data_IF_030283231457
#
_entry.id   IF_030283231457
#
_cell.length_a   1.000
_cell.length_b   1.000
_cell.length_c   1.000
_cell.angle_alpha   90.00
_cell.angle_beta   90.00
_cell.angle_gamma   90.00
#
_symmetry.space_group_name_H-M   'P 1'
#
loop_
_entity.id
_entity.type
_entity.pdbx_description
1 polymer ?
#
# COMPACT_ATOMS: atom_id res chain seq x y z
N UNK A 15 3.47 -21.06 -28.07
CA UNK A 15 2.32 -20.12 -27.86
C UNK A 15 2.75 -18.69 -28.12
N UNK A 16 1.98 -18.03 -28.97
CA UNK A 16 2.31 -16.72 -29.51
C UNK A 16 1.48 -15.66 -28.78
N UNK A 17 1.95 -14.38 -28.76
CA UNK A 17 1.18 -13.32 -28.09
C UNK A 17 -0.33 -13.32 -28.39
N UNK A 18 -0.69 -13.52 -29.66
CA UNK A 18 -2.10 -13.49 -30.06
C UNK A 18 -2.92 -14.71 -29.57
N UNK A 19 -2.25 -15.72 -29.02
CA UNK A 19 -2.92 -16.90 -28.46
C UNK A 19 -2.93 -16.96 -26.92
N UNK A 20 -2.35 -15.94 -26.27
CA UNK A 20 -2.23 -15.92 -24.81
C UNK A 20 -3.60 -15.96 -24.11
N UNK A 21 -4.52 -15.09 -24.52
CA UNK A 21 -5.85 -15.01 -23.90
C UNK A 21 -6.66 -16.30 -24.10
N UNK A 22 -6.52 -16.92 -25.26
CA UNK A 22 -7.14 -18.20 -25.56
C UNK A 22 -6.63 -19.33 -24.65
N UNK A 23 -5.30 -19.44 -24.52
CA UNK A 23 -4.67 -20.47 -23.67
C UNK A 23 -5.07 -20.30 -22.20
N UNK A 24 -4.97 -19.08 -21.68
CA UNK A 24 -5.33 -18.82 -20.28
C UNK A 24 -6.82 -19.04 -20.04
N UNK A 25 -7.63 -18.66 -21.02
CA UNK A 25 -9.09 -18.80 -20.96
C UNK A 25 -9.59 -20.22 -20.79
N UNK A 26 -8.78 -21.20 -21.18
CA UNK A 26 -9.12 -22.61 -20.96
C UNK A 26 -9.08 -23.01 -19.46
N UNK A 27 -8.33 -22.27 -18.65
CA UNK A 27 -8.06 -22.65 -17.26
C UNK A 27 -8.53 -21.61 -16.23
N UNK A 28 -8.66 -20.36 -16.66
CA UNK A 28 -8.98 -19.29 -15.73
C UNK A 28 -9.95 -18.29 -16.31
N UNK A 29 -10.53 -17.49 -15.43
CA UNK A 29 -11.29 -16.32 -15.82
C UNK A 29 -10.31 -15.26 -16.30
N UNK A 30 -10.48 -14.79 -17.53
CA UNK A 30 -9.56 -13.82 -18.12
C UNK A 30 -10.21 -12.43 -18.19
N UNK A 31 -10.11 -11.69 -17.09
CA UNK A 31 -10.77 -10.40 -16.97
C UNK A 31 -9.79 -9.22 -16.88
N UNK A 32 -8.52 -9.47 -17.19
CA UNK A 32 -7.48 -8.43 -17.11
C UNK A 32 -7.47 -7.53 -18.34
N UNK A 33 -6.36 -6.83 -18.53
CA UNK A 33 -6.21 -5.88 -19.65
C UNK A 33 -6.11 -6.57 -21.00
N UNK A 34 -6.54 -5.87 -22.05
CA UNK A 34 -6.59 -6.43 -23.40
C UNK A 34 -5.25 -6.74 -24.04
N UNK A 35 -4.18 -6.18 -23.48
CA UNK A 35 -2.85 -6.31 -24.07
C UNK A 35 -2.14 -7.58 -23.62
N UNK A 36 -1.02 -7.87 -24.27
CA UNK A 36 -0.10 -8.88 -23.81
C UNK A 36 1.21 -8.15 -23.55
N UNK A 37 1.72 -8.27 -22.32
CA UNK A 37 2.92 -7.53 -21.90
C UNK A 37 4.16 -8.03 -22.62
N UNK A 38 4.85 -7.11 -23.32
CA UNK A 38 6.16 -7.40 -23.87
C UNK A 38 7.19 -7.13 -22.76
N UNK A 39 7.78 -8.20 -22.22
CA UNK A 39 8.67 -8.12 -21.07
C UNK A 39 9.99 -7.44 -21.38
N UNK A 40 10.36 -7.46 -22.66
CA UNK A 40 11.65 -6.96 -23.12
C UNK A 40 11.60 -5.51 -23.58
N UNK A 41 10.54 -5.16 -24.32
CA UNK A 41 10.48 -3.83 -24.94
C UNK A 41 9.83 -2.76 -24.08
N UNK A 42 9.08 -3.17 -23.05
CA UNK A 42 8.58 -2.25 -22.04
C UNK A 42 9.73 -1.59 -21.28
N UNK A 43 9.54 -0.35 -20.88
CA UNK A 43 10.61 0.38 -20.18
C UNK A 43 10.11 1.65 -19.55
N UNK A 44 10.60 1.94 -18.34
CA UNK A 44 10.27 3.19 -17.66
C UNK A 44 8.78 3.32 -17.44
N UNK A 45 8.21 4.43 -17.91
CA UNK A 45 6.78 4.70 -17.70
C UNK A 45 5.88 4.14 -18.79
N UNK A 46 6.42 3.24 -19.62
CA UNK A 46 5.69 2.69 -20.77
C UNK A 46 5.61 1.17 -20.77
N UNK A 47 4.38 0.66 -20.92
CA UNK A 47 4.16 -0.76 -21.20
C UNK A 47 3.98 -0.95 -22.70
N UNK A 48 4.52 -2.05 -23.23
CA UNK A 48 4.40 -2.35 -24.65
C UNK A 48 3.49 -3.56 -24.85
N UNK A 49 2.49 -3.40 -25.72
CA UNK A 49 1.62 -4.50 -26.10
C UNK A 49 2.36 -5.34 -27.14
N UNK A 50 2.57 -6.62 -26.83
CA UNK A 50 3.32 -7.51 -27.72
C UNK A 50 2.56 -7.81 -29.01
N UNK A 51 1.24 -7.62 -29.02
CA UNK A 51 0.42 -7.89 -30.19
C UNK A 51 0.58 -6.78 -31.26
N UNK A 52 0.38 -5.53 -30.85
CA UNK A 52 0.41 -4.39 -31.80
C UNK A 52 1.72 -3.59 -31.79
N UNK A 53 2.45 -3.64 -30.68
CA UNK A 53 3.61 -2.78 -30.51
C UNK A 53 3.24 -1.39 -30.01
N UNK A 54 1.97 -1.16 -29.72
CA UNK A 54 1.51 0.10 -29.15
C UNK A 54 2.09 0.30 -27.75
N UNK A 55 2.54 1.54 -27.47
CA UNK A 55 3.05 1.90 -26.15
C UNK A 55 1.95 2.52 -25.30
N UNK A 56 1.89 2.12 -24.04
CA UNK A 56 0.89 2.59 -23.10
C UNK A 56 1.56 3.35 -21.97
N UNK A 57 1.07 4.56 -21.70
CA UNK A 57 1.58 5.36 -20.59
C UNK A 57 1.07 4.80 -19.26
N UNK A 58 2.00 4.44 -18.40
CA UNK A 58 1.69 3.64 -17.21
C UNK A 58 1.57 4.51 -15.94
N UNK A 59 0.32 4.79 -15.56
CA UNK A 59 0.03 5.42 -14.27
C UNK A 59 -0.61 4.39 -13.33
N UNK A 60 -0.25 3.13 -13.52
CA UNK A 60 -0.89 2.03 -12.80
C UNK A 60 0.14 1.16 -12.07
N UNK A 61 1.31 1.01 -12.68
CA UNK A 61 2.50 0.37 -12.10
C UNK A 61 2.20 -0.94 -11.36
N UNK A 62 1.50 -1.85 -12.05
CA UNK A 62 1.09 -3.15 -11.48
C UNK A 62 0.42 -2.98 -10.12
N UNK A 63 -0.61 -2.13 -10.09
CA UNK A 63 -1.34 -1.78 -8.85
C UNK A 63 -0.37 -1.17 -7.82
N UNK A 64 0.42 -0.18 -8.26
CA UNK A 64 1.34 0.55 -7.41
C UNK A 64 2.48 -0.31 -6.79
N UNK A 65 2.80 -1.45 -7.41
CA UNK A 65 3.84 -2.33 -6.88
C UNK A 65 5.20 -2.18 -7.58
N UNK A 66 5.26 -1.30 -8.57
CA UNK A 66 6.51 -1.04 -9.29
C UNK A 66 7.06 0.35 -8.95
N UNK A 67 8.20 0.39 -8.26
CA UNK A 67 8.80 1.68 -7.87
C UNK A 67 9.50 2.40 -9.03
N UNK A 68 10.16 1.64 -9.89
CA UNK A 68 10.99 2.25 -10.94
C UNK A 68 10.45 2.03 -12.36
N UNK A 69 9.30 1.37 -12.49
CA UNK A 69 8.76 1.02 -13.80
C UNK A 69 9.43 -0.22 -14.37
N UNK A 70 9.17 -0.49 -15.65
CA UNK A 70 9.69 -1.71 -16.29
C UNK A 70 11.15 -1.55 -16.67
N UNK A 71 11.92 -2.63 -16.48
CA UNK A 71 13.30 -2.71 -16.98
C UNK A 71 14.15 -1.46 -16.71
N UNK A 72 14.27 -1.05 -15.44
CA UNK A 72 15.06 0.16 -15.20
C UNK A 72 16.54 -0.02 -15.61
N UNK A 73 17.12 0.98 -16.30
CA UNK A 73 18.51 0.92 -16.79
C UNK A 73 19.53 0.51 -15.73
N UNK A 74 19.39 0.98 -14.49
CA UNK A 74 20.33 0.64 -13.43
C UNK A 74 20.35 -0.85 -13.07
N UNK A 75 19.24 -1.53 -13.34
CA UNK A 75 19.16 -2.98 -13.15
C UNK A 75 19.58 -3.71 -14.42
N UNK A 76 19.07 -3.25 -15.56
CA UNK A 76 19.31 -3.87 -16.86
C UNK A 76 20.80 -3.80 -17.28
N UNK A 77 21.44 -2.65 -17.06
CA UNK A 77 22.83 -2.45 -17.49
C UNK A 77 23.89 -2.91 -16.49
N UNK A 78 23.45 -3.45 -15.35
CA UNK A 78 24.37 -3.85 -14.28
C UNK A 78 24.72 -5.34 -14.40
N UNK A 79 25.87 -5.63 -15.00
CA UNK A 79 26.28 -7.01 -15.28
C UNK A 79 26.53 -7.83 -14.02
N UNK A 80 27.03 -7.17 -12.98
CA UNK A 80 27.25 -7.79 -11.68
C UNK A 80 25.93 -8.18 -11.01
N UNK A 81 24.96 -7.28 -11.11
CA UNK A 81 23.62 -7.54 -10.58
C UNK A 81 22.93 -8.69 -11.34
N UNK A 82 23.11 -8.73 -12.66
CA UNK A 82 22.60 -9.83 -13.48
C UNK A 82 23.02 -11.19 -12.93
N UNK A 83 24.30 -11.33 -12.61
CA UNK A 83 24.84 -12.57 -12.03
C UNK A 83 24.21 -12.88 -10.69
N UNK A 84 24.09 -11.87 -9.83
CA UNK A 84 23.48 -12.02 -8.51
C UNK A 84 22.00 -12.45 -8.63
N UNK A 85 21.28 -11.76 -9.51
CA UNK A 85 19.87 -12.07 -9.74
C UNK A 85 19.66 -13.48 -10.30
N UNK A 86 20.48 -13.86 -11.28
CA UNK A 86 20.42 -15.20 -11.88
C UNK A 86 20.65 -16.29 -10.84
N UNK A 87 21.65 -16.09 -9.98
CA UNK A 87 21.94 -17.02 -8.88
C UNK A 87 20.74 -17.21 -7.96
N UNK A 88 20.03 -16.12 -7.67
CA UNK A 88 18.86 -16.21 -6.81
C UNK A 88 17.69 -16.86 -7.53
N UNK A 89 17.51 -16.51 -8.80
CA UNK A 89 16.34 -16.90 -9.57
C UNK A 89 16.27 -18.38 -9.95
N UNK A 90 17.43 -19.04 -10.04
CA UNK A 90 17.49 -20.45 -10.42
C UNK A 90 16.88 -21.37 -9.36
N UNK A 91 17.00 -20.98 -8.11
CA UNK A 91 16.50 -21.79 -7.00
C UNK A 91 15.54 -20.97 -6.14
N UNK A 92 14.93 -21.62 -5.14
CA UNK A 92 14.07 -20.88 -4.22
C UNK A 92 14.29 -21.47 -2.83
N UNK A 93 15.34 -20.99 -2.13
CA UNK A 93 15.63 -21.53 -0.80
C UNK A 93 14.56 -21.14 0.22
N UNK A 94 14.44 -21.94 1.27
CA UNK A 94 13.66 -21.56 2.44
C UNK A 94 14.51 -20.65 3.33
N UNK A 95 14.37 -19.34 3.13
CA UNK A 95 15.15 -18.33 3.86
C UNK A 95 14.93 -18.35 5.37
N UNK A 96 13.84 -18.97 5.82
CA UNK A 96 13.60 -19.10 7.26
C UNK A 96 14.57 -20.08 7.93
N UNK A 97 15.11 -21.02 7.16
CA UNK A 97 15.98 -22.10 7.65
C UNK A 97 17.41 -21.93 7.20
N UNK A 98 17.56 -21.38 6.00
CA UNK A 98 18.84 -21.41 5.30
C UNK A 98 19.23 -20.00 4.84
N UNK A 99 20.30 -19.46 5.42
CA UNK A 99 20.71 -18.09 5.15
C UNK A 99 21.75 -18.00 4.06
N UNK A 100 21.80 -16.85 3.39
CA UNK A 100 22.72 -16.61 2.29
C UNK A 100 23.25 -15.19 2.38
N UNK A 101 24.35 -14.94 1.68
CA UNK A 101 24.87 -13.59 1.54
C UNK A 101 23.84 -12.68 0.85
N UNK A 102 23.19 -13.21 -0.19
CA UNK A 102 22.19 -12.46 -0.95
C UNK A 102 21.08 -11.94 -0.04
N UNK A 103 20.60 -12.79 0.86
CA UNK A 103 19.60 -12.41 1.86
C UNK A 103 20.11 -11.36 2.85
N UNK A 104 21.32 -11.56 3.38
CA UNK A 104 21.89 -10.63 4.37
C UNK A 104 22.11 -9.25 3.78
N UNK A 105 22.58 -9.19 2.54
CA UNK A 105 22.73 -7.92 1.83
C UNK A 105 21.41 -7.17 1.67
N UNK A 106 20.34 -7.92 1.36
CA UNK A 106 19.02 -7.30 1.26
C UNK A 106 18.58 -6.71 2.61
N UNK A 107 18.71 -7.51 3.67
CA UNK A 107 18.26 -7.11 5.00
C UNK A 107 19.01 -5.85 5.48
N UNK A 108 20.32 -5.82 5.30
CA UNK A 108 21.09 -4.63 5.72
C UNK A 108 20.74 -3.38 4.91
N UNK A 109 20.48 -3.52 3.59
CA UNK A 109 20.09 -2.32 2.83
C UNK A 109 18.65 -1.90 3.14
N UNK A 110 17.74 -2.85 3.34
CA UNK A 110 16.39 -2.52 3.81
C UNK A 110 16.46 -1.67 5.09
N UNK A 111 17.22 -2.15 6.08
CA UNK A 111 17.37 -1.44 7.36
C UNK A 111 17.97 -0.05 7.16
N UNK A 112 18.96 0.05 6.27
CA UNK A 112 19.58 1.34 5.98
C UNK A 112 18.63 2.35 5.33
N UNK A 113 17.96 1.92 4.27
CA UNK A 113 17.15 2.82 3.44
C UNK A 113 15.76 3.10 3.99
N UNK A 114 15.10 2.06 4.50
CA UNK A 114 13.71 2.15 4.97
C UNK A 114 13.55 1.97 6.48
N UNK A 115 14.63 1.62 7.17
CA UNK A 115 14.57 1.35 8.61
C UNK A 115 14.19 2.53 9.49
N UNK A 116 13.57 2.21 10.62
CA UNK A 116 13.22 3.18 11.66
C UNK A 116 13.91 2.66 12.92
N UNK A 117 14.74 3.49 13.57
CA UNK A 117 15.48 3.04 14.76
C UNK A 117 14.58 2.55 15.90
N UNK A 118 13.33 3.00 15.93
CA UNK A 118 12.39 2.55 16.95
C UNK A 118 11.78 1.18 16.63
N UNK A 119 11.92 0.73 15.39
CA UNK A 119 11.30 -0.52 14.94
C UNK A 119 12.36 -1.50 14.38
N UNK A 120 13.20 -2.08 15.25
CA UNK A 120 14.32 -2.88 14.78
C UNK A 120 14.00 -4.31 14.32
N UNK A 121 12.83 -4.82 14.70
CA UNK A 121 12.46 -6.21 14.40
C UNK A 121 11.88 -6.30 13.00
N UNK A 122 12.51 -7.10 12.15
CA UNK A 122 12.05 -7.28 10.77
C UNK A 122 11.59 -8.72 10.56
N UNK A 123 10.56 -8.88 9.74
CA UNK A 123 10.02 -10.20 9.43
C UNK A 123 9.52 -10.16 8.00
N UNK A 124 9.89 -11.16 7.20
CA UNK A 124 9.55 -11.17 5.77
C UNK A 124 8.70 -12.37 5.39
N UNK A 125 7.84 -12.15 4.40
CA UNK A 125 6.87 -13.14 3.97
C UNK A 125 6.46 -12.79 2.52
N UNK A 126 5.89 -13.76 1.80
CA UNK A 126 5.32 -13.49 0.49
C UNK A 126 3.88 -13.01 0.69
N UNK A 127 3.54 -11.85 0.13
CA UNK A 127 2.15 -11.39 0.08
C UNK A 127 1.81 -10.28 1.08
N UNK A 128 1.11 -9.26 0.59
CA UNK A 128 0.71 -8.12 1.43
C UNK A 128 -0.30 -8.47 2.52
N UNK A 129 -1.30 -9.30 2.19
CA UNK A 129 -2.29 -9.70 3.21
C UNK A 129 -1.63 -10.45 4.36
N UNK A 130 -0.69 -11.33 4.03
CA UNK A 130 0.05 -12.07 5.06
C UNK A 130 0.97 -11.17 5.90
N UNK A 131 1.53 -10.13 5.30
CA UNK A 131 2.27 -9.11 6.07
C UNK A 131 1.36 -8.48 7.12
N UNK A 132 0.17 -8.05 6.71
CA UNK A 132 -0.82 -7.51 7.66
C UNK A 132 -1.22 -8.54 8.71
N UNK A 133 -1.45 -9.79 8.28
CA UNK A 133 -1.80 -10.85 9.24
C UNK A 133 -0.73 -11.06 10.31
N UNK A 134 0.54 -11.00 9.93
CA UNK A 134 1.60 -11.20 10.90
C UNK A 134 1.75 -10.05 11.86
N UNK A 135 1.42 -8.83 11.41
CA UNK A 135 1.31 -7.68 12.32
C UNK A 135 0.20 -7.93 13.34
N UNK A 136 -0.93 -8.48 12.88
CA UNK A 136 -2.05 -8.78 13.76
C UNK A 136 -1.68 -9.85 14.76
N UNK A 137 -1.07 -10.94 14.28
CA UNK A 137 -0.61 -12.02 15.16
C UNK A 137 0.34 -11.52 16.25
N UNK A 138 1.26 -10.62 15.89
CA UNK A 138 2.14 -10.00 16.86
C UNK A 138 1.36 -9.26 17.94
N UNK A 139 0.32 -8.53 17.54
CA UNK A 139 -0.52 -7.76 18.45
C UNK A 139 -1.36 -8.66 19.36
N UNK A 140 -1.94 -9.72 18.80
CA UNK A 140 -2.75 -10.67 19.59
C UNK A 140 -1.91 -11.32 20.69
N UNK A 141 -0.72 -11.78 20.32
CA UNK A 141 0.21 -12.37 21.26
C UNK A 141 0.64 -11.36 22.34
N UNK A 142 0.96 -10.15 21.90
CA UNK A 142 1.43 -9.10 22.78
C UNK A 142 0.35 -8.77 23.82
N UNK A 143 -0.89 -8.56 23.36
CA UNK A 143 -1.99 -8.20 24.26
C UNK A 143 -2.30 -9.31 25.28
N UNK A 144 -2.37 -10.55 24.80
CA UNK A 144 -2.60 -11.70 25.68
C UNK A 144 -1.53 -11.78 26.78
N UNK A 145 -0.27 -11.66 26.38
CA UNK A 145 0.86 -11.73 27.31
C UNK A 145 0.94 -10.52 28.24
N UNK A 146 0.63 -9.34 27.71
CA UNK A 146 0.53 -8.10 28.51
C UNK A 146 -0.59 -8.22 29.55
N UNK A 147 -1.76 -8.68 29.10
CA UNK A 147 -2.87 -9.00 30.01
C UNK A 147 -2.44 -9.94 31.14
N UNK A 148 -1.86 -11.07 30.75
CA UNK A 148 -1.38 -12.08 31.68
C UNK A 148 -0.43 -11.51 32.74
N UNK A 149 0.48 -10.63 32.31
CA UNK A 149 1.49 -10.05 33.19
C UNK A 149 0.91 -9.06 34.18
N UNK A 150 -0.30 -8.57 33.89
CA UNK A 150 -0.97 -7.57 34.71
C UNK A 150 -2.23 -8.12 35.39
N UNK A 151 -2.30 -9.45 35.54
CA UNK A 151 -3.37 -10.10 36.28
C UNK A 151 -4.68 -10.27 35.54
N UNK A 152 -4.67 -9.98 34.24
CA UNK A 152 -5.86 -10.09 33.40
C UNK A 152 -5.85 -11.42 32.63
N UNK A 153 -7.05 -11.98 32.43
CA UNK A 153 -7.24 -13.23 31.70
C UNK A 153 -6.54 -13.19 30.34
N UNK A 154 -5.56 -14.11 30.11
CA UNK A 154 -4.82 -14.18 28.84
C UNK A 154 -5.66 -14.63 27.63
N UNK A 155 -6.89 -15.07 27.87
CA UNK A 155 -7.83 -15.37 26.79
C UNK A 155 -8.35 -14.08 26.16
N UNK A 156 -8.14 -12.96 26.84
CA UNK A 156 -8.56 -11.66 26.32
C UNK A 156 -7.45 -11.05 25.48
N UNK A 157 -7.85 -10.34 24.43
CA UNK A 157 -6.93 -9.64 23.53
C UNK A 157 -6.98 -10.16 22.10
N UNK A 158 -8.19 -10.29 21.57
CA UNK A 158 -8.41 -11.00 20.31
C UNK A 158 -9.09 -10.15 19.23
N UNK A 159 -9.37 -8.89 19.54
CA UNK A 159 -10.14 -8.03 18.63
C UNK A 159 -9.30 -6.91 18.00
N UNK A 160 -9.73 -6.46 16.83
CA UNK A 160 -9.00 -5.47 16.06
C UNK A 160 -9.89 -4.29 15.75
N UNK A 161 -9.53 -3.12 16.27
CA UNK A 161 -10.21 -1.88 15.91
C UNK A 161 -9.73 -1.44 14.54
N UNK A 162 -10.66 -1.05 13.66
CA UNK A 162 -10.30 -0.68 12.28
C UNK A 162 -11.31 0.31 11.70
N UNK A 163 -11.05 0.80 10.49
CA UNK A 163 -11.87 1.85 9.88
C UNK A 163 -12.85 1.37 8.83
N UNK A 164 -13.94 2.13 8.65
CA UNK A 164 -14.79 1.97 7.48
C UNK A 164 -14.02 2.36 6.23
N UNK A 165 -14.26 1.61 5.16
CA UNK A 165 -13.60 1.88 3.88
C UNK A 165 -12.19 1.33 3.77
N UNK A 166 -11.79 0.51 4.74
CA UNK A 166 -10.44 -0.04 4.81
C UNK A 166 -10.24 -1.16 3.80
N UNK A 167 -9.02 -1.27 3.29
CA UNK A 167 -8.62 -2.44 2.53
C UNK A 167 -7.30 -2.97 3.08
N UNK A 168 -7.33 -4.18 3.64
CA UNK A 168 -6.13 -4.79 4.21
C UNK A 168 -5.80 -6.15 3.61
N UNK A 169 -6.58 -6.58 2.61
CA UNK A 169 -6.34 -7.84 1.93
C UNK A 169 -7.53 -8.79 1.96
N UNK A 170 -7.30 -9.99 1.43
CA UNK A 170 -8.37 -10.95 1.15
C UNK A 170 -8.13 -12.31 1.82
N UNK A 171 -7.33 -12.29 2.90
CA UNK A 171 -6.98 -13.51 3.62
C UNK A 171 -7.88 -13.68 4.85
N UNK A 172 -7.71 -14.80 5.56
CA UNK A 172 -8.61 -15.16 6.66
C UNK A 172 -8.89 -14.07 7.69
N UNK A 173 -7.84 -13.44 8.22
CA UNK A 173 -8.03 -12.33 9.16
C UNK A 173 -8.40 -11.01 8.49
N UNK A 174 -7.84 -10.74 7.31
CA UNK A 174 -8.04 -9.43 6.67
C UNK A 174 -9.42 -9.27 6.04
N UNK A 175 -10.07 -10.41 5.75
CA UNK A 175 -11.47 -10.39 5.30
C UNK A 175 -12.41 -9.83 6.36
N UNK A 176 -12.00 -9.89 7.63
CA UNK A 176 -12.76 -9.32 8.74
C UNK A 176 -12.51 -7.81 8.91
N UNK A 177 -11.56 -7.28 8.15
CA UNK A 177 -11.18 -5.87 8.26
C UNK A 177 -11.58 -5.10 7.01
N UNK A 178 -11.26 -5.68 5.86
CA UNK A 178 -11.56 -5.09 4.56
C UNK A 178 -13.05 -4.84 4.40
N UNK A 179 -13.42 -3.61 4.05
CA UNK A 179 -14.81 -3.29 3.79
C UNK A 179 -14.94 -2.17 2.76
N UNK A 180 -14.77 -2.54 1.49
CA UNK A 180 -14.93 -1.63 0.38
C UNK A 180 -16.08 -2.14 -0.50
N UNK A 181 -15.79 -3.06 -1.43
CA UNK A 181 -16.82 -3.67 -2.28
C UNK A 181 -17.32 -4.98 -1.65
N UNK A 182 -18.65 -5.18 -1.63
CA UNK A 182 -19.24 -6.41 -1.05
C UNK A 182 -18.71 -7.68 -1.70
N UNK A 183 -18.37 -7.60 -2.99
CA UNK A 183 -17.81 -8.71 -3.77
C UNK A 183 -16.58 -9.35 -3.12
N UNK A 184 -15.78 -8.52 -2.44
CA UNK A 184 -14.55 -9.01 -1.81
C UNK A 184 -14.81 -9.92 -0.60
N UNK A 185 -15.86 -9.63 0.17
CA UNK A 185 -16.05 -10.28 1.46
C UNK A 185 -17.33 -11.12 1.60
N UNK A 186 -18.27 -10.99 0.67
CA UNK A 186 -19.57 -11.67 0.80
C UNK A 186 -19.42 -13.18 0.92
N UNK A 187 -20.17 -13.78 1.84
CA UNK A 187 -20.28 -15.23 2.00
C UNK A 187 -19.02 -15.90 2.60
N UNK A 188 -18.09 -15.09 3.09
CA UNK A 188 -16.91 -15.61 3.80
C UNK A 188 -17.03 -15.35 5.31
N UNK A 189 -16.76 -16.37 6.15
CA UNK A 189 -16.87 -16.19 7.60
C UNK A 189 -15.93 -15.10 8.15
N UNK A 190 -16.43 -14.35 9.11
CA UNK A 190 -15.73 -13.19 9.65
C UNK A 190 -15.81 -13.19 11.16
N UNK A 191 -14.84 -12.52 11.80
CA UNK A 191 -14.92 -12.22 13.22
C UNK A 191 -15.71 -10.93 13.36
N UNK A 192 -16.40 -10.78 14.48
CA UNK A 192 -17.11 -9.55 14.76
C UNK A 192 -16.15 -8.59 15.45
N UNK A 193 -15.43 -7.81 14.66
CA UNK A 193 -14.47 -6.85 15.19
C UNK A 193 -15.00 -5.42 15.09
N UNK A 194 -14.64 -4.55 16.06
CA UNK A 194 -15.18 -3.20 16.07
C UNK A 194 -14.67 -2.31 14.94
N UNK A 195 -15.61 -1.67 14.26
CA UNK A 195 -15.34 -0.87 13.09
C UNK A 195 -15.88 0.52 13.36
N UNK A 196 -15.07 1.55 13.08
CA UNK A 196 -15.48 2.94 13.32
C UNK A 196 -15.47 3.77 12.05
N UNK A 197 -16.21 4.87 12.05
CA UNK A 197 -16.24 5.80 10.91
C UNK A 197 -14.85 6.36 10.59
N UNK A 198 -14.60 6.59 9.31
CA UNK A 198 -13.34 7.15 8.86
C UNK A 198 -13.50 8.65 8.60
N UNK A 199 -12.87 9.50 9.44
CA UNK A 199 -13.05 10.94 9.31
C UNK A 199 -12.09 11.57 8.28
N UNK A 200 -12.20 11.14 7.02
CA UNK A 200 -11.30 11.64 5.99
C UNK A 200 -11.64 13.07 5.57
N UNK A 201 -10.62 13.79 5.10
CA UNK A 201 -10.77 15.13 4.57
C UNK A 201 -11.67 15.13 3.33
N UNK A 202 -12.56 16.12 3.28
CA UNK A 202 -13.40 16.31 2.11
C UNK A 202 -13.56 17.80 1.79
N UNK A 203 -13.85 18.14 0.52
CA UNK A 203 -13.95 19.56 0.14
C UNK A 203 -15.08 20.27 0.90
N UNK A 204 -14.83 21.53 1.24
CA UNK A 204 -15.84 22.36 1.90
C UNK A 204 -16.04 22.05 3.37
N UNK A 205 -14.97 21.60 4.03
CA UNK A 205 -14.96 21.42 5.48
C UNK A 205 -13.75 22.14 6.04
N UNK A 206 -14.01 23.10 6.93
CA UNK A 206 -12.95 23.88 7.57
C UNK A 206 -12.47 23.17 8.83
N UNK A 207 -11.44 23.74 9.46
CA UNK A 207 -10.83 23.19 10.68
C UNK A 207 -11.84 22.68 11.73
N UNK A 208 -12.76 23.55 12.19
CA UNK A 208 -13.82 23.15 13.14
C UNK A 208 -14.71 22.01 12.65
N UNK A 209 -15.07 22.01 11.37
CA UNK A 209 -15.90 20.95 10.78
C UNK A 209 -15.16 19.61 10.80
N UNK A 210 -13.87 19.64 10.44
CA UNK A 210 -13.01 18.45 10.47
C UNK A 210 -12.82 17.95 11.89
N UNK A 211 -12.61 18.89 12.82
CA UNK A 211 -12.43 18.55 14.24
C UNK A 211 -13.64 17.80 14.80
N UNK A 212 -14.84 18.24 14.41
CA UNK A 212 -16.10 17.62 14.85
C UNK A 212 -16.28 16.22 14.29
N UNK A 213 -15.89 16.03 13.03
CA UNK A 213 -15.94 14.74 12.35
C UNK A 213 -14.97 13.77 13.05
N UNK A 214 -13.75 14.23 13.32
CA UNK A 214 -12.75 13.43 14.03
C UNK A 214 -13.20 13.06 15.44
N UNK A 215 -13.75 14.04 16.17
CA UNK A 215 -14.26 13.83 17.52
C UNK A 215 -15.29 12.70 17.58
N UNK A 216 -16.14 12.59 16.56
CA UNK A 216 -17.13 11.52 16.48
C UNK A 216 -16.52 10.13 16.27
N UNK A 217 -15.48 10.05 15.44
CA UNK A 217 -14.76 8.78 15.23
C UNK A 217 -14.04 8.38 16.52
N UNK A 218 -13.40 9.36 17.15
CA UNK A 218 -12.73 9.20 18.44
C UNK A 218 -13.69 8.70 19.53
N UNK A 219 -14.91 9.25 19.55
CA UNK A 219 -15.95 8.84 20.48
C UNK A 219 -16.32 7.38 20.28
N UNK A 220 -16.50 7.00 19.02
CA UNK A 220 -16.77 5.61 18.65
C UNK A 220 -15.63 4.69 19.05
N UNK A 221 -14.40 5.18 18.88
CA UNK A 221 -13.20 4.39 19.24
C UNK A 221 -13.15 4.16 20.74
N UNK A 222 -13.36 5.24 21.51
CA UNK A 222 -13.38 5.15 22.96
C UNK A 222 -14.43 4.17 23.46
N UNK A 223 -15.63 4.25 22.88
CA UNK A 223 -16.74 3.37 23.24
C UNK A 223 -16.40 1.90 23.01
N UNK A 224 -15.69 1.62 21.91
CA UNK A 224 -15.25 0.25 21.62
C UNK A 224 -14.29 -0.27 22.69
N UNK A 225 -13.29 0.54 23.04
CA UNK A 225 -12.33 0.16 24.08
C UNK A 225 -13.02 -0.09 25.43
N UNK A 226 -13.99 0.76 25.76
CA UNK A 226 -14.65 0.67 27.07
C UNK A 226 -15.66 -0.48 27.17
N UNK A 227 -16.30 -0.84 26.05
CA UNK A 227 -17.30 -1.92 26.08
C UNK A 227 -16.71 -3.30 25.82
N UNK A 228 -15.45 -3.35 25.39
CA UNK A 228 -14.74 -4.61 25.17
C UNK A 228 -13.43 -4.59 25.99
N UNK A 229 -13.55 -4.54 27.33
CA UNK A 229 -12.35 -4.23 28.12
C UNK A 229 -11.26 -5.28 28.01
N UNK A 230 -10.03 -4.81 27.77
CA UNK A 230 -8.83 -5.64 27.64
C UNK A 230 -8.83 -6.58 26.44
N UNK A 231 -9.83 -6.45 25.57
CA UNK A 231 -10.01 -7.39 24.47
C UNK A 231 -9.60 -6.84 23.10
N UNK A 232 -9.35 -5.53 23.01
CA UNK A 232 -8.86 -4.95 21.75
C UNK A 232 -7.33 -4.90 21.76
N UNK A 233 -6.71 -5.69 20.89
CA UNK A 233 -5.25 -5.86 20.85
C UNK A 233 -4.56 -4.73 20.11
N UNK A 234 -5.26 -4.16 19.12
CA UNK A 234 -4.65 -3.14 18.26
C UNK A 234 -5.66 -2.33 17.48
N UNK A 235 -5.19 -1.19 16.97
CA UNK A 235 -5.88 -0.41 15.96
C UNK A 235 -5.03 -0.48 14.70
N UNK A 236 -5.68 -0.80 13.58
CA UNK A 236 -5.00 -0.88 12.30
C UNK A 236 -5.63 0.12 11.34
N UNK A 237 -4.78 0.82 10.60
CA UNK A 237 -5.24 1.79 9.59
C UNK A 237 -4.26 1.90 8.43
N UNK A 238 -4.79 2.22 7.26
CA UNK A 238 -3.97 2.79 6.20
C UNK A 238 -3.81 4.28 6.49
N UNK A 239 -2.58 4.81 6.40
CA UNK A 239 -2.37 6.25 6.59
C UNK A 239 -3.14 7.10 5.59
N UNK A 240 -3.27 6.57 4.37
CA UNK A 240 -4.15 7.11 3.33
C UNK A 240 -4.86 5.87 2.77
N UNK A 241 -6.19 5.88 2.75
CA UNK A 241 -6.95 4.75 2.25
C UNK A 241 -6.90 4.68 0.72
N UNK A 242 -6.32 3.61 0.18
CA UNK A 242 -6.12 3.50 -1.26
C UNK A 242 -7.33 2.99 -2.01
N UNK A 243 -7.60 1.70 -1.89
CA UNK A 243 -8.72 1.06 -2.61
C UNK A 243 -10.08 1.65 -2.27
N UNK A 244 -10.23 2.14 -1.04
CA UNK A 244 -11.45 2.79 -0.60
C UNK A 244 -11.71 4.14 -1.26
N UNK A 245 -10.70 4.70 -1.93
CA UNK A 245 -10.86 5.92 -2.72
C UNK A 245 -9.93 7.08 -2.45
N UNK A 246 -8.65 6.78 -2.21
CA UNK A 246 -7.65 7.81 -1.87
C UNK A 246 -8.18 8.81 -0.84
N UNK A 247 -8.52 8.29 0.34
CA UNK A 247 -9.08 9.07 1.44
C UNK A 247 -7.95 9.46 2.39
N UNK A 248 -7.76 10.76 2.57
CA UNK A 248 -6.68 11.29 3.37
C UNK A 248 -7.18 11.72 4.74
N UNK A 249 -6.32 11.57 5.74
CA UNK A 249 -6.68 11.90 7.13
C UNK A 249 -5.72 12.95 7.65
N UNK A 250 -6.22 13.82 8.51
CA UNK A 250 -5.35 14.80 9.16
C UNK A 250 -4.44 14.10 10.16
N UNK A 251 -3.20 14.61 10.31
CA UNK A 251 -2.31 14.10 11.37
C UNK A 251 -2.96 14.14 12.76
N UNK A 252 -3.80 15.14 13.01
CA UNK A 252 -4.51 15.28 14.30
C UNK A 252 -5.33 14.04 14.65
N UNK A 253 -5.94 13.43 13.64
CA UNK A 253 -6.74 12.23 13.88
C UNK A 253 -5.88 11.06 14.39
N UNK A 254 -4.77 10.80 13.71
CA UNK A 254 -3.91 9.69 14.10
C UNK A 254 -3.16 9.96 15.41
N UNK A 255 -2.81 11.23 15.67
CA UNK A 255 -2.19 11.62 16.94
C UNK A 255 -3.11 11.32 18.12
N UNK A 256 -4.40 11.61 17.95
CA UNK A 256 -5.41 11.29 18.96
C UNK A 256 -5.59 9.78 19.16
N UNK A 257 -5.63 9.03 18.04
CA UNK A 257 -5.69 7.57 18.09
C UNK A 257 -4.47 6.96 18.79
N UNK A 258 -3.30 7.53 18.54
CA UNK A 258 -2.07 7.11 19.21
C UNK A 258 -2.19 7.21 20.74
N UNK A 259 -2.69 8.34 21.22
CA UNK A 259 -2.88 8.54 22.66
C UNK A 259 -3.91 7.59 23.22
N UNK A 260 -5.00 7.39 22.48
CA UNK A 260 -6.08 6.49 22.91
C UNK A 260 -5.63 5.04 22.98
N UNK A 261 -4.84 4.61 21.99
CA UNK A 261 -4.24 3.27 22.00
C UNK A 261 -3.34 3.07 23.22
N UNK A 262 -2.53 4.08 23.54
CA UNK A 262 -1.65 4.00 24.70
C UNK A 262 -2.44 3.94 26.00
N UNK A 263 -3.52 4.72 26.08
CA UNK A 263 -4.39 4.72 27.26
C UNK A 263 -5.00 3.34 27.54
N UNK A 264 -5.36 2.62 26.48
CA UNK A 264 -5.97 1.30 26.65
C UNK A 264 -5.03 0.12 26.38
N UNK A 265 -3.73 0.39 26.35
CA UNK A 265 -2.70 -0.63 26.11
C UNK A 265 -3.01 -1.48 24.87
N UNK A 266 -3.19 -0.80 23.75
CA UNK A 266 -3.36 -1.43 22.44
C UNK A 266 -2.27 -0.91 21.50
N UNK A 267 -1.81 -1.77 20.60
CA UNK A 267 -0.78 -1.37 19.63
C UNK A 267 -1.41 -0.62 18.46
N UNK A 268 -0.63 0.26 17.83
CA UNK A 268 -1.07 0.95 16.64
C UNK A 268 -0.29 0.40 15.45
N UNK A 269 -1.01 -0.11 14.45
CA UNK A 269 -0.42 -0.70 13.27
C UNK A 269 -0.79 0.14 12.05
N UNK A 270 0.21 0.57 11.29
CA UNK A 270 -0.07 1.17 9.99
C UNK A 270 0.15 0.15 8.89
N UNK A 271 -0.84 0.02 8.02
CA UNK A 271 -0.71 -0.80 6.82
C UNK A 271 -0.19 0.11 5.74
N UNK A 272 1.11 0.01 5.47
CA UNK A 272 1.77 0.85 4.46
C UNK A 272 2.05 0.07 3.16
N UNK A 273 1.30 -1.01 2.94
CA UNK A 273 1.50 -1.82 1.74
C UNK A 273 1.34 -0.97 0.47
N UNK A 274 0.36 -0.08 0.44
CA UNK A 274 0.19 0.81 -0.73
C UNK A 274 0.91 2.16 -0.62
N UNK A 275 1.05 2.68 0.58
CA UNK A 275 1.62 4.02 0.78
C UNK A 275 3.15 4.04 0.84
N UNK A 276 3.74 2.87 1.07
CA UNK A 276 5.14 2.77 1.47
C UNK A 276 6.16 2.86 0.36
N UNK A 277 7.43 2.86 0.75
CA UNK A 277 8.55 2.85 -0.19
C UNK A 277 8.55 4.06 -1.15
N UNK A 278 8.34 5.25 -0.59
CA UNK A 278 8.64 6.49 -1.29
C UNK A 278 7.52 7.16 -2.07
N UNK A 279 6.39 6.49 -2.23
CA UNK A 279 5.31 7.03 -3.06
C UNK A 279 4.84 8.42 -2.59
N UNK A 280 4.74 8.61 -1.28
CA UNK A 280 4.26 9.89 -0.75
C UNK A 280 5.36 10.92 -0.59
N UNK A 281 6.60 10.54 -0.91
CA UNK A 281 7.72 11.46 -0.80
C UNK A 281 8.68 11.19 0.35
N UNK A 282 8.27 10.32 1.28
CA UNK A 282 9.16 9.81 2.34
C UNK A 282 9.16 8.28 2.28
N UNK A 283 10.08 7.63 2.98
CA UNK A 283 10.10 6.17 3.02
C UNK A 283 8.70 5.61 3.32
N UNK A 284 8.07 6.19 4.34
CA UNK A 284 6.76 5.76 4.81
C UNK A 284 5.88 6.98 5.01
N UNK A 285 4.57 6.83 4.75
CA UNK A 285 3.64 7.93 4.95
C UNK A 285 3.57 8.39 6.42
N UNK A 286 3.69 7.46 7.36
CA UNK A 286 3.59 7.83 8.78
C UNK A 286 4.66 8.86 9.19
N UNK A 287 5.78 8.87 8.48
CA UNK A 287 6.86 9.80 8.78
C UNK A 287 6.44 11.26 8.56
N UNK A 288 5.45 11.48 7.70
CA UNK A 288 4.92 12.81 7.43
C UNK A 288 3.74 13.18 8.33
N UNK A 289 3.18 12.19 9.02
CA UNK A 289 2.04 12.42 9.90
C UNK A 289 2.47 12.63 11.35
N UNK A 290 3.76 12.45 11.62
CA UNK A 290 4.35 12.62 12.95
C UNK A 290 3.64 11.78 14.03
N UNK A 291 3.30 10.54 13.67
CA UNK A 291 2.75 9.58 14.61
C UNK A 291 3.63 8.34 14.57
N UNK A 292 4.02 7.84 15.74
CA UNK A 292 4.89 6.67 15.83
C UNK A 292 4.06 5.38 15.97
N UNK A 293 4.11 4.48 14.96
CA UNK A 293 3.41 3.20 15.11
C UNK A 293 4.25 2.21 15.93
N UNK A 294 3.60 1.14 16.41
CA UNK A 294 4.32 0.05 17.05
C UNK A 294 4.73 -1.01 16.03
N UNK A 295 3.94 -1.13 14.97
CA UNK A 295 4.17 -2.11 13.89
C UNK A 295 3.76 -1.48 12.56
N UNK A 296 4.57 -1.72 11.53
CA UNK A 296 4.26 -1.31 10.17
C UNK A 296 4.27 -2.55 9.27
N UNK A 297 3.21 -2.73 8.48
CA UNK A 297 3.18 -3.78 7.47
C UNK A 297 3.50 -3.16 6.11
N UNK A 298 4.31 -3.85 5.32
CA UNK A 298 4.75 -3.32 4.01
C UNK A 298 4.64 -4.41 2.94
N UNK A 299 4.64 -3.99 1.68
CA UNK A 299 4.52 -4.91 0.55
C UNK A 299 4.52 -4.13 -0.75
N UNK A 300 3.96 -4.74 -1.80
CA UNK A 300 3.92 -4.13 -3.14
C UNK A 300 5.29 -3.64 -3.63
N UNK A 301 5.59 -2.35 -3.55
CA UNK A 301 6.86 -1.83 -4.07
C UNK A 301 8.11 -2.50 -3.48
N UNK A 302 8.02 -2.98 -2.24
CA UNK A 302 9.15 -3.65 -1.60
C UNK A 302 9.42 -5.07 -2.17
N UNK A 303 8.48 -5.57 -2.98
CA UNK A 303 8.59 -6.87 -3.69
C UNK A 303 8.41 -8.05 -2.74
N UNK A 304 9.29 -8.12 -1.75
CA UNK A 304 9.08 -8.98 -0.59
C UNK A 304 8.23 -8.20 0.43
N UNK A 305 7.33 -8.89 1.12
CA UNK A 305 6.42 -8.23 2.05
C UNK A 305 6.89 -8.52 3.48
N UNK A 306 6.30 -7.84 4.46
CA UNK A 306 6.63 -8.17 5.84
C UNK A 306 6.24 -7.08 6.83
N UNK A 307 6.85 -7.14 8.01
CA UNK A 307 6.55 -6.16 9.06
C UNK A 307 7.85 -5.64 9.68
N UNK A 308 7.77 -4.41 10.19
CA UNK A 308 8.79 -3.84 11.07
C UNK A 308 8.08 -3.57 12.38
N UNK A 309 8.72 -3.95 13.48
CA UNK A 309 8.08 -3.83 14.79
C UNK A 309 9.06 -3.37 15.85
N UNK A 310 8.51 -2.72 16.88
CA UNK A 310 9.29 -2.13 17.96
C UNK A 310 8.38 -1.30 18.84
N UNK A 311 8.88 -0.17 19.32
CA UNK A 311 8.15 0.67 20.29
C UNK A 311 7.61 -0.21 21.43
N UNK A 312 6.30 -0.24 21.65
CA UNK A 312 5.75 -0.97 22.80
C UNK A 312 5.86 -2.50 22.71
N UNK A 313 6.07 -3.03 21.50
CA UNK A 313 6.22 -4.49 21.31
C UNK A 313 7.28 -5.08 22.26
N UNK A 314 8.37 -4.36 22.40
CA UNK A 314 9.52 -4.79 23.21
C UNK A 314 9.26 -4.90 24.72
N UNK A 315 8.21 -4.24 25.20
CA UNK A 315 7.83 -4.27 26.63
C UNK A 315 7.36 -5.65 27.10
N UNK A 316 7.01 -6.51 26.15
CA UNK A 316 6.67 -7.90 26.44
C UNK A 316 7.89 -8.69 25.96
N UNK A 317 8.69 -9.18 26.90
CA UNK A 317 9.98 -9.78 26.58
C UNK A 317 9.88 -11.06 25.73
N UNK A 318 8.79 -11.81 25.91
CA UNK A 318 8.58 -13.05 25.14
C UNK A 318 7.59 -12.85 23.99
N UNK A 319 7.73 -11.74 23.29
CA UNK A 319 6.91 -11.43 22.11
C UNK A 319 7.33 -12.31 20.91
N UNK A 320 6.57 -12.25 19.82
CA UNK A 320 6.76 -13.19 18.70
C UNK A 320 8.07 -13.00 17.94
N UNK A 321 8.74 -11.87 18.15
CA UNK A 321 10.02 -11.62 17.50
C UNK A 321 11.18 -12.16 18.33
N UNK A 322 10.89 -12.59 19.56
CA UNK A 322 11.89 -13.08 20.50
C UNK A 322 11.81 -14.58 20.71
N UNK A 323 10.66 -15.16 20.38
CA UNK A 323 10.37 -16.57 20.64
C UNK A 323 10.31 -17.29 19.29
N UNK A 324 11.07 -18.39 19.14
CA UNK A 324 11.11 -19.18 17.89
C UNK A 324 9.75 -19.77 17.52
N UNK A 325 9.47 -19.78 16.21
CA UNK A 325 8.36 -20.53 15.62
C UNK A 325 6.95 -19.99 15.89
N UNK A 326 6.85 -18.76 16.40
CA UNK A 326 5.53 -18.14 16.59
C UNK A 326 5.00 -17.56 15.27
N UNK A 327 5.89 -16.94 14.50
CA UNK A 327 5.61 -16.49 13.13
C UNK A 327 6.50 -17.25 12.17
N UNK A 328 5.94 -17.71 11.05
CA UNK A 328 6.75 -18.42 10.06
C UNK A 328 6.01 -18.61 8.74
N UNK A 329 6.78 -18.98 7.72
CA UNK A 329 6.24 -19.54 6.48
C UNK A 329 7.33 -20.46 5.94
N UNK A 330 7.01 -21.27 4.93
CA UNK A 330 8.03 -22.13 4.32
C UNK A 330 9.23 -21.33 3.80
N UNK A 331 8.98 -20.33 2.94
CA UNK A 331 10.09 -19.67 2.23
C UNK A 331 10.72 -18.47 2.92
N UNK A 332 9.96 -17.80 3.79
CA UNK A 332 10.42 -16.55 4.43
C UNK A 332 10.65 -15.44 3.41
N UNK A 333 9.73 -15.33 2.45
CA UNK A 333 9.89 -14.38 1.36
C UNK A 333 10.63 -15.03 0.20
N UNK A 334 10.51 -14.42 -0.97
CA UNK A 334 11.12 -14.94 -2.18
C UNK A 334 12.53 -14.34 -2.33
N UNK A 335 13.55 -15.19 -2.39
CA UNK A 335 14.94 -14.69 -2.50
C UNK A 335 15.18 -13.82 -3.75
N UNK A 336 14.53 -14.18 -4.86
CA UNK A 336 14.61 -13.37 -6.09
C UNK A 336 14.08 -11.96 -5.83
N UNK A 337 12.95 -11.86 -5.13
CA UNK A 337 12.38 -10.55 -4.77
C UNK A 337 13.32 -9.74 -3.86
N UNK A 338 13.97 -10.43 -2.92
CA UNK A 338 14.96 -9.79 -2.04
C UNK A 338 16.13 -9.19 -2.81
N UNK A 339 16.67 -9.94 -3.77
CA UNK A 339 17.80 -9.45 -4.57
C UNK A 339 17.39 -8.26 -5.45
N UNK A 340 16.24 -8.36 -6.12
CA UNK A 340 15.69 -7.26 -6.90
C UNK A 340 15.43 -6.02 -6.04
N UNK A 341 14.78 -6.21 -4.90
CA UNK A 341 14.50 -5.12 -3.95
C UNK A 341 15.76 -4.42 -3.43
N UNK A 342 16.80 -5.21 -3.12
CA UNK A 342 18.08 -4.62 -2.69
C UNK A 342 18.58 -3.62 -3.72
N UNK A 343 18.61 -4.03 -4.98
CA UNK A 343 19.08 -3.16 -6.05
C UNK A 343 18.19 -1.93 -6.25
N UNK A 344 16.86 -2.13 -6.21
CA UNK A 344 15.89 -1.04 -6.28
C UNK A 344 16.14 0.01 -5.16
N UNK A 345 16.30 -0.47 -3.92
CA UNK A 345 16.59 0.42 -2.78
C UNK A 345 17.90 1.21 -2.94
N UNK A 346 18.92 0.54 -3.49
CA UNK A 346 20.19 1.21 -3.79
C UNK A 346 20.02 2.35 -4.80
N UNK A 347 19.18 2.14 -5.81
CA UNK A 347 18.86 3.16 -6.82
C UNK A 347 18.12 4.34 -6.17
N UNK A 348 17.10 4.03 -5.37
CA UNK A 348 16.35 5.05 -4.63
C UNK A 348 17.28 5.95 -3.80
N UNK A 349 18.19 5.31 -3.06
CA UNK A 349 19.14 6.00 -2.21
C UNK A 349 20.13 6.84 -3.03
N UNK A 350 20.68 6.24 -4.08
CA UNK A 350 21.72 6.87 -4.89
C UNK A 350 21.20 8.04 -5.73
N UNK A 351 19.96 7.92 -6.21
CA UNK A 351 19.41 8.93 -7.12
C UNK A 351 18.46 9.92 -6.45
N UNK A 352 18.29 9.79 -5.13
CA UNK A 352 17.44 10.69 -4.35
C UNK A 352 15.99 10.68 -4.79
N UNK A 353 15.44 9.48 -5.01
CA UNK A 353 14.10 9.34 -5.56
C UNK A 353 12.95 9.75 -4.64
N UNK A 354 13.16 9.73 -3.33
CA UNK A 354 12.14 10.26 -2.40
C UNK A 354 11.89 11.74 -2.67
N UNK A 355 12.99 12.49 -2.81
CA UNK A 355 12.91 13.93 -3.08
C UNK A 355 12.31 14.19 -4.46
N UNK A 356 12.66 13.36 -5.43
CA UNK A 356 12.08 13.45 -6.76
C UNK A 356 10.55 13.26 -6.71
N UNK A 357 10.10 12.33 -5.86
CA UNK A 357 8.67 12.11 -5.67
C UNK A 357 7.95 13.32 -5.05
N UNK A 358 8.60 13.98 -4.10
CA UNK A 358 8.07 15.22 -3.51
C UNK A 358 7.87 16.27 -4.62
N UNK A 359 8.91 16.48 -5.42
CA UNK A 359 8.89 17.55 -6.44
C UNK A 359 7.92 17.27 -7.58
N UNK A 360 7.96 16.05 -8.11
CA UNK A 360 7.07 15.68 -9.22
C UNK A 360 5.63 15.50 -8.76
N UNK A 361 5.46 15.09 -7.50
CA UNK A 361 4.14 15.03 -6.87
C UNK A 361 3.48 16.39 -6.73
N UNK A 362 4.25 17.41 -6.36
CA UNK A 362 3.78 18.80 -6.31
C UNK A 362 3.33 19.26 -7.70
N UNK A 363 4.10 18.88 -8.72
CA UNK A 363 3.78 19.18 -10.10
C UNK A 363 2.46 18.54 -10.54
N UNK A 364 2.31 17.24 -10.30
CA UNK A 364 1.10 16.50 -10.66
C UNK A 364 -0.14 17.11 -9.98
N UNK A 365 -0.01 17.39 -8.68
CA UNK A 365 -1.07 18.00 -7.91
C UNK A 365 -1.50 19.37 -8.49
N UNK A 366 -0.51 20.19 -8.85
CA UNK A 366 -0.76 21.49 -9.46
C UNK A 366 -1.58 21.37 -10.75
N UNK A 367 -1.26 20.36 -11.57
CA UNK A 367 -1.98 20.09 -12.82
C UNK A 367 -3.42 19.67 -12.59
N UNK A 368 -3.65 18.93 -11.51
CA UNK A 368 -5.00 18.47 -11.15
C UNK A 368 -5.86 19.63 -10.62
N UNK A 369 -5.21 20.56 -9.93
CA UNK A 369 -5.85 21.80 -9.48
C UNK A 369 -6.30 22.63 -10.68
N UNK A 370 -5.43 22.73 -11.69
CA UNK A 370 -5.76 23.41 -12.94
C UNK A 370 -6.96 22.77 -13.64
N UNK A 371 -7.00 21.44 -13.67
CA UNK A 371 -8.11 20.69 -14.26
C UNK A 371 -9.41 20.97 -13.52
N UNK A 372 -9.32 21.09 -12.20
CA UNK A 372 -10.49 21.37 -11.37
C UNK A 372 -11.03 22.77 -11.67
N UNK A 373 -10.13 23.72 -11.91
CA UNK A 373 -10.52 25.09 -12.26
C UNK A 373 -11.20 25.16 -13.63
N UNK A 374 -10.67 24.39 -14.58
CA UNK A 374 -11.21 24.38 -15.95
C UNK A 374 -12.49 23.57 -16.09
N UNK A 375 -12.65 22.53 -15.27
CA UNK A 375 -13.84 21.67 -15.29
C UNK A 375 -14.49 21.54 -13.91
N UNK A 376 -14.97 22.67 -13.33
CA UNK A 376 -15.41 22.73 -11.93
C UNK A 376 -16.53 21.77 -11.51
N UNK A 377 -17.40 21.39 -12.44
CA UNK A 377 -18.53 20.51 -12.09
C UNK A 377 -18.23 19.02 -12.32
N UNK A 378 -17.06 18.74 -12.88
CA UNK A 378 -16.72 17.40 -13.34
C UNK A 378 -15.51 16.84 -12.60
N UNK A 379 -14.44 17.64 -12.49
CA UNK A 379 -13.22 17.23 -11.81
C UNK A 379 -13.29 17.67 -10.35
N UNK A 380 -13.63 16.71 -9.48
CA UNK A 380 -13.90 17.01 -8.07
C UNK A 380 -12.79 16.56 -7.14
N UNK A 381 -12.58 17.34 -6.08
CA UNK A 381 -11.75 16.94 -4.95
C UNK A 381 -10.34 16.46 -5.39
N UNK A 382 -9.60 17.30 -6.15
CA UNK A 382 -8.23 16.92 -6.50
C UNK A 382 -7.37 16.85 -5.23
N UNK A 383 -6.60 15.78 -5.09
CA UNK A 383 -5.94 15.51 -3.81
C UNK A 383 -4.70 14.64 -4.02
N UNK A 384 -3.81 14.66 -3.03
CA UNK A 384 -2.65 13.79 -3.05
C UNK A 384 -1.58 14.11 -2.04
N UNK A 385 -0.68 13.16 -1.86
CA UNK A 385 0.51 13.34 -1.07
C UNK A 385 1.62 12.70 -1.87
N UNK A 386 2.63 13.49 -2.23
CA UNK A 386 3.67 13.01 -3.13
C UNK A 386 3.04 12.59 -4.45
N UNK A 387 3.49 11.47 -5.00
CA UNK A 387 2.95 10.94 -6.26
C UNK A 387 1.62 10.17 -6.12
N UNK A 388 1.16 10.02 -4.88
CA UNK A 388 -0.11 9.35 -4.63
C UNK A 388 -1.25 10.36 -4.75
N UNK A 389 -1.78 10.49 -5.96
CA UNK A 389 -2.74 11.53 -6.30
C UNK A 389 -4.01 10.96 -6.90
N UNK A 390 -5.09 11.74 -6.80
CA UNK A 390 -6.40 11.31 -7.26
C UNK A 390 -7.32 12.50 -7.50
N UNK A 391 -8.39 12.26 -8.25
CA UNK A 391 -9.55 13.14 -8.26
C UNK A 391 -10.80 12.30 -8.44
N UNK A 392 -11.96 12.92 -8.24
CA UNK A 392 -13.22 12.21 -8.32
C UNK A 392 -14.12 12.80 -9.39
N UNK A 393 -15.06 12.00 -9.84
CA UNK A 393 -16.08 12.44 -10.79
C UNK A 393 -17.47 12.43 -10.14
N UNK A 394 -18.46 13.14 -10.73
CA UNK A 394 -19.81 13.22 -10.14
C UNK A 394 -20.50 11.87 -9.92
N UNK A 395 -20.32 10.94 -10.86
CA UNK A 395 -20.98 9.63 -10.79
C UNK A 395 -20.00 8.50 -11.13
N UNK A 396 -20.39 7.29 -10.78
CA UNK A 396 -19.64 6.08 -11.16
C UNK A 396 -19.59 5.90 -12.68
N UNK A 397 -20.68 6.24 -13.37
CA UNK A 397 -20.74 6.14 -14.82
C UNK A 397 -19.72 7.07 -15.49
N UNK A 398 -19.59 8.29 -14.98
CA UNK A 398 -18.62 9.25 -15.49
C UNK A 398 -17.19 8.75 -15.29
N UNK A 399 -16.93 8.23 -14.08
CA UNK A 399 -15.62 7.71 -13.71
C UNK A 399 -15.23 6.53 -14.61
N UNK A 400 -16.14 5.56 -14.76
CA UNK A 400 -15.90 4.39 -15.62
C UNK A 400 -15.65 4.76 -17.07
N UNK A 401 -16.40 5.74 -17.57
CA UNK A 401 -16.25 6.23 -18.94
C UNK A 401 -14.92 6.93 -19.15
N UNK A 402 -14.50 7.75 -18.19
CA UNK A 402 -13.21 8.41 -18.27
C UNK A 402 -12.08 7.38 -18.38
N UNK A 403 -12.18 6.30 -17.63
CA UNK A 403 -11.17 5.25 -17.67
C UNK A 403 -11.10 4.56 -19.05
N UNK A 404 -12.27 4.26 -19.61
CA UNK A 404 -12.36 3.72 -20.97
C UNK A 404 -11.77 4.67 -22.00
N UNK A 405 -12.11 5.96 -21.89
CA UNK A 405 -11.59 6.98 -22.81
C UNK A 405 -10.06 7.11 -22.73
N UNK A 406 -9.53 6.98 -21.52
CA UNK A 406 -8.08 7.04 -21.30
C UNK A 406 -7.39 5.82 -21.89
N UNK A 407 -8.03 4.66 -21.74
CA UNK A 407 -7.50 3.41 -22.31
C UNK A 407 -7.36 3.55 -23.83
N UNK A 408 -8.39 4.09 -24.46
CA UNK A 408 -8.40 4.36 -25.90
C UNK A 408 -7.28 5.29 -26.33
N UNK A 409 -6.88 6.18 -25.42
CA UNK A 409 -5.77 7.09 -25.65
C UNK A 409 -4.42 6.56 -25.12
N UNK A 410 -4.38 5.26 -24.80
CA UNK A 410 -3.17 4.58 -24.34
C UNK A 410 -2.59 5.13 -23.03
N UNK A 411 -3.46 5.46 -22.09
CA UNK A 411 -3.06 5.83 -20.73
C UNK A 411 -3.74 4.89 -19.74
N UNK A 412 -2.96 4.24 -18.88
CA UNK A 412 -3.50 3.27 -17.92
C UNK A 412 -3.58 3.90 -16.54
N UNK A 413 -4.79 4.03 -16.02
CA UNK A 413 -5.01 4.47 -14.64
C UNK A 413 -5.96 3.49 -13.96
N UNK A 414 -6.07 3.58 -12.64
CA UNK A 414 -6.92 2.65 -11.90
C UNK A 414 -8.10 3.37 -11.25
N UNK A 415 -9.26 2.70 -11.22
CA UNK A 415 -10.37 3.25 -10.44
C UNK A 415 -10.17 2.95 -8.94
N UNK A 416 -10.94 3.65 -8.10
CA UNK A 416 -11.01 3.36 -6.67
C UNK A 416 -12.35 3.85 -6.19
N UNK A 417 -12.92 3.14 -5.22
CA UNK A 417 -14.24 3.48 -4.68
C UNK A 417 -15.31 3.57 -5.74
N UNK A 418 -16.29 4.43 -5.50
CA UNK A 418 -17.40 4.60 -6.42
C UNK A 418 -17.12 5.62 -7.52
N UNK A 419 -16.24 6.58 -7.25
CA UNK A 419 -16.10 7.73 -8.16
C UNK A 419 -14.68 8.29 -8.32
N UNK A 420 -13.68 7.54 -7.86
CA UNK A 420 -12.31 8.03 -7.89
C UNK A 420 -11.49 7.46 -9.04
N UNK A 421 -10.62 8.31 -9.61
CA UNK A 421 -9.55 7.90 -10.51
C UNK A 421 -8.22 8.11 -9.78
N UNK A 422 -7.41 7.06 -9.71
CA UNK A 422 -6.12 7.10 -9.02
C UNK A 422 -4.96 7.21 -9.98
N UNK A 423 -3.95 8.01 -9.62
CA UNK A 423 -2.69 8.02 -10.33
C UNK A 423 -1.66 7.30 -9.47
N UNK A 424 -0.97 6.33 -10.08
CA UNK A 424 0.14 5.63 -9.42
C UNK A 424 1.32 5.54 -10.38
N UNK A 425 2.01 6.67 -10.63
CA UNK A 425 3.18 6.64 -11.50
C UNK A 425 4.39 6.04 -10.80
N UNK A 426 5.40 5.60 -11.59
CA UNK A 426 6.67 5.20 -10.98
C UNK A 426 7.36 6.41 -10.34
N UNK A 427 8.27 6.17 -9.39
CA UNK A 427 9.02 7.24 -8.75
C UNK A 427 9.88 8.02 -9.74
N UNK A 428 10.15 7.37 -10.89
CA UNK A 428 11.03 7.92 -11.92
C UNK A 428 10.27 8.69 -13.03
N UNK A 429 8.95 8.84 -12.87
CA UNK A 429 8.12 9.58 -13.82
C UNK A 429 8.69 10.99 -14.08
N UNK A 430 8.66 11.41 -15.34
CA UNK A 430 9.12 12.76 -15.71
C UNK A 430 7.96 13.76 -15.78
N UNK A 431 8.26 15.05 -15.79
CA UNK A 431 7.20 16.07 -15.92
C UNK A 431 6.52 15.99 -17.29
N UNK A 432 7.27 15.63 -18.34
CA UNK A 432 6.67 15.48 -19.68
C UNK A 432 5.65 14.34 -19.72
N UNK A 433 5.95 13.26 -18.99
CA UNK A 433 5.06 12.11 -18.88
C UNK A 433 3.79 12.45 -18.11
N UNK A 434 3.94 13.22 -17.03
CA UNK A 434 2.79 13.76 -16.30
C UNK A 434 1.94 14.66 -17.22
N UNK A 435 2.60 15.52 -18.01
CA UNK A 435 1.91 16.38 -18.97
C UNK A 435 1.10 15.56 -19.97
N UNK A 436 1.70 14.49 -20.49
CA UNK A 436 1.00 13.56 -21.40
C UNK A 436 -0.25 12.95 -20.76
N UNK A 437 -0.14 12.53 -19.50
CA UNK A 437 -1.30 11.96 -18.81
C UNK A 437 -2.41 13.01 -18.70
N UNK A 438 -2.04 14.23 -18.31
CA UNK A 438 -2.98 15.33 -18.12
C UNK A 438 -3.64 15.73 -19.45
N UNK A 439 -2.84 15.77 -20.52
CA UNK A 439 -3.34 16.06 -21.87
C UNK A 439 -4.43 15.07 -22.29
N UNK A 440 -4.24 13.78 -21.95
CA UNK A 440 -5.24 12.75 -22.26
C UNK A 440 -6.53 12.93 -21.49
N UNK A 441 -6.42 13.28 -20.21
CA UNK A 441 -7.60 13.56 -19.37
C UNK A 441 -8.40 14.73 -19.95
N UNK A 442 -7.69 15.81 -20.30
CA UNK A 442 -8.30 16.98 -20.95
C UNK A 442 -9.03 16.65 -22.26
N UNK A 443 -8.44 15.79 -23.07
CA UNK A 443 -9.08 15.32 -24.31
C UNK A 443 -10.36 14.54 -24.03
N UNK A 444 -10.29 13.66 -23.03
CA UNK A 444 -11.38 12.73 -22.72
C UNK A 444 -12.57 13.39 -22.03
N UNK A 445 -12.33 14.42 -21.22
CA UNK A 445 -13.38 15.01 -20.38
C UNK A 445 -14.61 15.57 -21.13
N UNK A 446 -14.40 16.36 -22.21
CA UNK A 446 -15.56 16.83 -22.98
C UNK A 446 -16.41 15.66 -23.51
N UNK A 447 -15.76 14.54 -23.83
CA UNK A 447 -16.45 13.35 -24.33
C UNK A 447 -17.32 12.70 -23.24
N UNK A 448 -16.83 12.64 -22.00
CA UNK A 448 -17.61 12.06 -20.90
C UNK A 448 -18.77 12.96 -20.43
N UNK A 449 -18.58 14.27 -20.41
CA UNK A 449 -19.62 15.21 -19.95
C UNK A 449 -20.92 15.10 -20.75
#
# INVERSE_FOLDING_TARGET
MAAVVKSVALAGRPTTPDRVHEVLGRSMLVDGLDIVLDLTRSGGSYLVDAITGRRYLDMFTFVASSALGMNPPALVDDREFHAELMQAALNKPSNSDVYSVAMARFVETFARVLGDPALPHLFFVEGGALAVENALKAAFDWKSRHNQAHGIDPALGTQVLHLRGAFHGRSGYTLSLTNTKPTITARFPKFDWPRIDAPYMRPGLDEPAMAALEAEALRQARAAFETRPHDIACFVAEPIQGEGGDRHFRPEFFAAMRELCDEFDALLIFDEVQTGCGLTGTAWAYQQLDVAPDIVAFGKKTQVCGVMAGRRVDEVADNVFAVPSRLASTWGGNLTDMVRARRILEVIEAEGLFERAVQHGKYLRARLDELAADFPAVVLDPRGRGLMCAFSLPTTADRDELIRQLWQRAVIVLPAGADTVRFRPPLTVSTAEIDAAIAAVRSALPVVT
#
